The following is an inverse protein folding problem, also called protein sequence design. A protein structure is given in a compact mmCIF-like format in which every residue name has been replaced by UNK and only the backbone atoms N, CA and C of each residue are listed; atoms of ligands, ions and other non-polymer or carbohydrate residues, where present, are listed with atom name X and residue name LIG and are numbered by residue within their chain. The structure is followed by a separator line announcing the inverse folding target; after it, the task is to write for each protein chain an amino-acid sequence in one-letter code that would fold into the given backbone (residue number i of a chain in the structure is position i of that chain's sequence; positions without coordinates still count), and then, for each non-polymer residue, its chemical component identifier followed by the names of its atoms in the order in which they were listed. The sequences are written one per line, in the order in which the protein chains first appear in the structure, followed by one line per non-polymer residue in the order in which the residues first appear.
data_IF_971195564860
#
_entry.id   IF_971195564860
#
_cell.length_a   1.000
_cell.length_b   1.000
_cell.length_c   1.000
_cell.angle_alpha   90.00
_cell.angle_beta   90.00
_cell.angle_gamma   90.00
#
_symmetry.space_group_name_H-M   'P 1'
#
loop_
_entity.id
_entity.type
_entity.pdbx_description
1 polymer ?
#
# COMPACT_ATOMS: atom_id res chain seq x y z
N UNK A 1 -17.23 -11.52 25.19
CA UNK A 1 -17.24 -11.63 24.83
C UNK A 1 -16.87 -11.20 23.75
N UNK A 2 -16.05 -10.93 23.30
CA UNK A 2 -15.95 -10.81 22.80
C UNK A 2 -15.16 -11.41 21.74
N UNK A 3 -15.61 -11.69 20.90
CA UNK A 3 -15.06 -12.26 19.80
C UNK A 3 -14.53 -12.04 19.40
N UNK A 4 -13.26 -11.99 19.18
CA UNK A 4 -12.71 -11.93 18.40
C UNK A 4 -12.85 -12.58 16.80
N UNK A 5 -13.18 -11.46 15.89
CA UNK A 5 -12.90 -12.20 14.81
C UNK A 5 -11.54 -11.86 14.68
N UNK A 6 -11.49 -13.57 14.19
CA UNK A 6 -9.94 -13.66 13.74
C UNK A 6 -10.31 -13.04 12.15
N UNK A 7 -9.58 -11.57 11.55
CA UNK A 7 -9.74 -11.08 10.80
C UNK A 7 -8.50 -10.82 10.23
N UNK A 8 -8.41 -11.82 9.21
CA UNK A 8 -6.78 -12.30 8.67
C UNK A 8 -6.52 -11.17 7.68
N UNK A 9 -5.20 -10.69 7.91
CA UNK A 9 -4.92 -10.17 6.81
C UNK A 9 -4.16 -10.67 5.98
N UNK A 10 -4.05 -9.81 4.62
CA UNK A 10 -3.33 -10.02 2.99
C UNK A 10 -1.87 -9.58 3.48
N UNK A 11 -1.29 -10.19 2.58
CA UNK A 11 0.33 -9.31 2.26
C UNK A 11 -0.56 -9.10 1.12
N UNK A 12 0.10 -7.96 0.99
CA UNK A 12 0.19 -7.00 -0.43
C UNK A 12 1.17 -6.27 -0.96
N UNK A 13 1.77 -6.62 -2.70
CA UNK A 13 2.57 -6.25 -2.94
C UNK A 13 2.08 -4.60 -3.53
N UNK A 14 2.85 -3.74 -3.38
CA UNK A 14 2.41 -2.45 -4.28
C UNK A 14 3.55 -1.18 -4.93
N UNK A 15 3.32 -1.39 -5.45
CA UNK A 15 4.61 -0.42 -6.87
C UNK A 15 3.74 0.94 -6.69
N UNK A 16 4.69 2.17 -6.21
CA UNK A 16 4.04 3.15 -6.14
C UNK A 16 5.57 4.54 -6.93
N UNK A 17 4.71 5.35 -7.12
CA UNK A 17 5.90 7.00 -7.43
C UNK A 17 6.49 6.99 -5.90
N UNK A 18 7.67 7.57 -6.71
CA UNK A 18 7.97 8.86 -5.40
C UNK A 18 9.10 9.20 -5.65
N UNK A 19 9.45 10.26 -4.82
CA UNK A 19 10.52 11.31 -5.24
C UNK A 19 10.88 11.63 -4.31
N UNK A 20 12.56 11.57 -4.45
CA UNK A 20 13.81 12.07 -3.70
C UNK A 20 13.39 13.62 -2.65
N UNK A 21 13.00 14.62 -3.96
CA UNK A 21 12.74 16.01 -3.67
C UNK A 21 11.66 16.42 -4.86
N UNK A 22 11.05 17.17 -4.59
CA UNK A 22 9.92 17.52 -5.21
C UNK A 22 10.16 18.21 -6.65
N UNK A 23 11.33 18.25 -7.02
CA UNK A 23 11.54 18.23 -8.33
C UNK A 23 12.52 17.35 -8.48
N UNK A 24 12.68 16.48 -8.03
CA UNK A 24 13.62 15.46 -8.45
C UNK A 24 13.03 14.48 -9.09
N UNK A 25 13.75 13.36 -9.94
CA UNK A 25 13.35 12.03 -10.73
C UNK A 25 12.02 11.33 -9.78
N UNK A 26 11.39 10.91 -11.22
CA UNK A 26 10.66 10.12 -10.27
C UNK A 26 10.86 8.41 -10.55
N UNK A 27 10.99 7.71 -9.13
CA UNK A 27 11.13 6.34 -8.70
C UNK A 27 10.13 5.36 -8.30
N UNK A 28 10.36 4.21 -9.01
CA UNK A 28 9.44 3.35 -8.57
C UNK A 28 9.74 2.37 -7.54
N UNK A 29 8.67 2.50 -6.10
CA UNK A 29 9.44 1.69 -5.05
C UNK A 29 8.54 0.93 -4.98
N UNK A 30 8.82 -0.64 -4.71
CA UNK A 30 7.69 -1.81 -4.55
C UNK A 30 7.92 -2.18 -2.76
N UNK A 31 6.90 -2.43 -2.42
CA UNK A 31 6.46 -2.52 -0.80
C UNK A 31 6.12 -3.42 -0.25
N UNK A 32 6.22 -3.89 0.31
CA UNK A 32 5.04 -5.49 0.71
C UNK A 32 4.28 -4.63 2.22
N UNK A 33 2.73 -4.74 2.36
CA UNK A 33 2.52 -4.63 3.60
C UNK A 33 1.45 -4.92 3.84
N UNK A 34 0.81 -5.44 5.13
CA UNK A 34 0.05 -5.87 5.36
C UNK A 34 -1.26 -5.51 5.60
N UNK A 35 -2.34 -5.80 4.78
CA UNK A 35 -3.81 -5.17 5.37
C UNK A 35 -5.25 -6.17 5.10
N UNK A 36 -5.55 -5.39 5.61
CA UNK A 36 -7.22 -6.23 5.38
C UNK A 36 -7.80 -6.26 3.58
N UNK A 37 -7.74 -5.23 2.95
CA UNK A 37 -8.09 -5.43 1.96
C UNK A 37 -7.20 -4.16 0.88
N UNK A 38 -7.33 -3.66 -0.48
CA UNK A 38 -6.94 -2.91 -1.57
C UNK A 38 -7.07 -1.63 -0.74
N UNK A 39 -8.14 -0.99 -0.24
CA UNK A 39 -8.30 0.27 0.33
C UNK A 39 -7.71 0.75 1.94
N UNK A 40 -7.21 -0.31 2.62
CA UNK A 40 -6.61 -0.12 3.30
C UNK A 40 -5.47 0.37 3.17
N UNK A 41 -4.93 -0.68 2.12
CA UNK A 41 -3.39 -0.61 1.59
C UNK A 41 -2.69 0.94 1.65
N UNK A 42 -4.03 1.38 0.70
CA UNK A 42 -3.70 3.12 0.28
C UNK A 42 -3.67 3.61 1.17
N UNK A 43 -4.50 3.20 2.21
CA UNK A 43 -4.65 3.98 3.66
C UNK A 43 -3.50 3.96 4.17
N UNK A 44 -2.90 3.07 4.67
CA UNK A 44 -1.38 2.94 4.95
C UNK A 44 -0.27 3.70 4.24
N UNK A 45 -0.35 3.60 2.73
CA UNK A 45 0.59 4.26 2.14
C UNK A 45 0.60 5.89 2.23
N UNK A 46 -0.82 6.06 2.25
CA UNK A 46 -0.92 7.53 2.75
C UNK A 46 -0.70 8.29 1.34
N UNK A 47 -0.41 7.53 0.41
CA UNK A 47 -0.01 8.32 -1.13
C UNK A 47 -1.50 8.59 -2.13
N UNK A 48 -1.44 9.76 -3.03
CA UNK A 48 -2.13 9.75 -3.90
C UNK A 48 -2.45 8.59 -5.17
N UNK A 49 -4.02 8.22 -4.92
CA UNK A 49 -3.89 7.40 -6.45
C UNK A 49 -2.93 7.43 -7.17
N UNK A 50 -2.81 8.75 -7.85
CA UNK A 50 -2.20 9.12 -9.20
C UNK A 50 -0.79 8.28 -8.97
N UNK A 51 -0.07 7.75 -7.86
CA UNK A 51 1.22 7.93 -7.41
C UNK A 51 1.36 6.26 -7.01
N UNK A 52 0.14 5.39 -7.01
CA UNK A 52 -0.02 4.10 -6.82
C UNK A 52 0.22 3.19 -8.06
N UNK A 53 1.02 2.58 -8.37
CA UNK A 53 0.61 1.75 -9.71
C UNK A 53 0.25 0.53 -9.59
N UNK A 54 0.68 -0.08 -8.80
CA UNK A 54 -0.26 -1.22 -8.91
C UNK A 54 -0.46 -1.58 -7.01
N UNK A 55 -1.40 -2.46 -7.05
CA UNK A 55 -1.69 -3.23 -5.44
C UNK A 55 -1.65 -4.55 -5.67
N UNK A 56 -1.34 -5.83 -5.70
CA UNK A 56 -1.72 -7.25 -5.87
C UNK A 56 -1.69 -7.39 -4.42
N UNK A 57 -2.56 -8.66 -4.73
CA UNK A 57 -2.25 -9.36 -3.36
C UNK A 57 -1.63 -10.67 -3.59
N UNK A 58 -0.57 -11.12 -2.64
CA UNK A 58 0.55 -11.96 -3.38
C UNK A 58 -0.37 -13.38 -2.10
#
# INVERSE_FOLDING_TARGET
MCQLKMIAMKMYKVVFKTFDYWNGPVKLVTKIVEAYDADHVKQLIQKNDDLIMLIEEI
#
